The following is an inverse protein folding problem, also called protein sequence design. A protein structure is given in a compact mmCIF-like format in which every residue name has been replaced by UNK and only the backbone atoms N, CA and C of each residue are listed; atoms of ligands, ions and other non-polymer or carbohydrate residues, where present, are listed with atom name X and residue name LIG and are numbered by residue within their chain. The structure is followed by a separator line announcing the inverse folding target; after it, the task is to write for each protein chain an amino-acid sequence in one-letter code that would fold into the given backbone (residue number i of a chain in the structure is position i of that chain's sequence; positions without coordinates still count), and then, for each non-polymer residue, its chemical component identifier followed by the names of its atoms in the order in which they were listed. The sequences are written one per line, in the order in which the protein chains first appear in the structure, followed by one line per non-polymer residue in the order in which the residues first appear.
data_IF_504491119529
#
_entry.id   IF_504491119529
#
_cell.length_a   1.000
_cell.length_b   1.000
_cell.length_c   1.000
_cell.angle_alpha   90.00
_cell.angle_beta   90.00
_cell.angle_gamma   90.00
#
_symmetry.space_group_name_H-M   'P 1'
#
loop_
_entity.id
_entity.type
_entity.pdbx_description
1 polymer ?
#
# COMPACT_ATOMS: atom_id res chain seq x y z
N UNK A 1 -6.78 123.15 41.38
CA UNK A 1 -5.43 123.31 40.93
C UNK A 1 -5.23 121.61 40.03
N UNK A 2 -4.67 121.67 39.14
CA UNK A 2 -3.66 122.12 38.49
C UNK A 2 -2.52 120.51 38.81
N UNK A 3 -2.28 119.90 38.46
CA UNK A 3 -1.61 120.35 37.19
C UNK A 3 -0.95 118.66 36.53
N UNK A 4 -1.08 118.51 35.18
CA UNK A 4 0.20 117.80 34.36
C UNK A 4 0.56 116.49 34.67
N UNK A 5 1.02 115.29 33.96
CA UNK A 5 1.60 115.09 32.98
C UNK A 5 2.18 113.88 32.67
N UNK A 6 1.25 113.17 31.53
CA UNK A 6 2.41 112.34 30.48
C UNK A 6 2.43 110.62 31.30
N UNK A 7 2.90 110.12 30.08
CA UNK A 7 2.57 109.11 28.47
C UNK A 7 2.83 108.09 28.56
N UNK A 8 2.59 107.12 27.99
CA UNK A 8 2.52 106.25 27.02
C UNK A 8 1.52 105.06 27.08
N UNK A 9 1.00 104.58 25.64
CA UNK A 9 1.50 103.68 24.66
C UNK A 9 1.32 102.46 25.10
N UNK A 10 0.33 102.02 24.80
CA UNK A 10 -0.42 100.44 24.39
C UNK A 10 -1.03 100.08 23.55
N UNK A 11 0.37 99.86 22.51
CA UNK A 11 -0.35 99.29 21.57
C UNK A 11 -1.78 98.06 21.34
N UNK A 12 -2.44 98.68 20.60
CA UNK A 12 -3.64 97.84 20.20
C UNK A 12 -3.55 96.85 18.36
N UNK A 13 -3.14 95.72 18.66
CA UNK A 13 -2.52 94.65 17.57
C UNK A 13 -4.05 94.68 16.75
N UNK A 14 -4.05 94.83 15.44
CA UNK A 14 -4.75 94.25 14.59
C UNK A 14 -4.86 92.80 14.94
N UNK A 15 -6.17 92.50 15.31
CA UNK A 15 -7.22 91.30 15.30
C UNK A 15 -6.76 90.26 13.97
N UNK A 16 -6.16 89.66 13.93
CA UNK A 16 -5.87 88.28 13.00
C UNK A 16 -7.34 88.02 12.98
N UNK A 17 -7.89 87.53 11.79
CA UNK A 17 -9.45 86.80 11.50
C UNK A 17 -9.04 85.45 12.50
N UNK A 18 -10.29 85.37 13.58
CA UNK A 18 -10.47 83.83 14.15
C UNK A 18 -11.25 83.12 13.13
N UNK A 19 -11.42 83.38 12.16
CA UNK A 19 -12.15 82.13 11.18
C UNK A 19 -10.99 80.96 10.64
N UNK A 20 -9.81 81.22 10.21
CA UNK A 20 -9.19 80.44 9.62
C UNK A 20 -8.65 79.17 10.52
N UNK A 21 -8.63 79.56 11.80
CA UNK A 21 -8.17 78.94 13.02
C UNK A 21 -9.55 77.85 13.24
N UNK A 22 -10.90 78.47 13.36
CA UNK A 22 -12.02 77.90 13.45
C UNK A 22 -12.45 76.51 12.79
N UNK A 23 -12.35 77.11 11.31
CA UNK A 23 -12.09 76.49 9.97
C UNK A 23 -11.47 75.45 10.08
N UNK A 24 -9.86 75.48 9.99
CA UNK A 24 -9.40 74.43 10.14
C UNK A 24 -9.57 72.75 11.54
N UNK A 25 -10.09 73.54 12.69
CA UNK A 25 -10.02 73.11 13.84
C UNK A 25 -11.82 72.04 13.37
N UNK A 26 -12.42 72.83 12.72
CA UNK A 26 -13.88 72.21 12.43
C UNK A 26 -13.30 70.70 11.14
N UNK A 27 -12.63 71.08 10.25
CA UNK A 27 -12.08 70.32 9.42
C UNK A 27 -11.28 69.07 10.19
N UNK A 28 -10.27 69.28 11.04
CA UNK A 28 -9.45 68.43 11.89
C UNK A 28 -10.25 67.62 12.69
N UNK A 29 -11.36 68.60 13.44
CA UNK A 29 -12.93 67.66 14.08
C UNK A 29 -13.71 66.71 13.42
N UNK A 30 -13.90 67.05 11.74
CA UNK A 30 -14.50 66.03 11.31
C UNK A 30 -13.85 65.61 10.20
N UNK A 31 -12.68 65.18 10.23
CA UNK A 31 -11.65 63.64 9.92
C UNK A 31 -11.25 62.79 10.58
N UNK A 32 -10.97 63.87 12.29
CA UNK A 32 -10.84 62.59 13.21
C UNK A 32 -12.31 61.86 13.59
N UNK A 33 -13.50 62.85 13.62
CA UNK A 33 -14.69 61.44 13.49
C UNK A 33 -15.12 60.34 12.67
N UNK A 34 -14.46 61.01 11.04
CA UNK A 34 -14.37 59.64 9.89
C UNK A 34 -13.52 58.73 10.33
N UNK A 35 -12.34 59.04 10.93
CA UNK A 35 -11.36 58.03 10.94
C UNK A 35 -11.56 57.21 12.54
N UNK A 36 -12.24 57.69 13.43
CA UNK A 36 -13.15 57.24 14.78
C UNK A 36 -14.17 55.77 14.09
N UNK A 37 -15.18 56.60 13.04
CA UNK A 37 -16.16 55.66 12.64
C UNK A 37 -15.46 54.66 11.80
N UNK A 38 -14.61 55.07 11.04
CA UNK A 38 -14.43 54.06 9.78
C UNK A 38 -13.19 52.77 10.67
N UNK A 39 -11.95 53.22 11.95
CA UNK A 39 -11.89 51.95 12.81
C UNK A 39 -13.09 51.32 13.74
N UNK A 40 -14.09 51.77 14.26
CA UNK A 40 -15.14 51.15 14.57
C UNK A 40 -16.23 50.34 13.87
N UNK A 41 -16.04 50.95 12.60
CA UNK A 41 -16.79 49.92 11.95
C UNK A 41 -15.97 48.71 11.29
N UNK A 42 -14.94 48.98 11.11
CA UNK A 42 -13.84 47.96 10.69
C UNK A 42 -13.09 47.07 12.06
N UNK A 43 -13.04 47.64 13.09
CA UNK A 43 -13.38 46.47 14.39
C UNK A 43 -14.54 45.36 14.33
N UNK A 44 -15.55 46.31 14.06
CA UNK A 44 -17.11 45.27 13.91
C UNK A 44 -17.29 44.57 12.79
N UNK A 45 -16.83 44.81 11.77
CA UNK A 45 -16.72 44.31 10.74
C UNK A 45 -15.70 43.18 10.69
N UNK A 46 -14.43 43.73 11.49
CA UNK A 46 -13.18 42.20 11.80
C UNK A 46 -13.89 41.14 12.56
N UNK A 47 -14.44 41.65 14.37
CA UNK A 47 -14.95 40.67 14.77
C UNK A 47 -16.20 39.84 14.19
N UNK A 48 -17.00 40.47 13.82
CA UNK A 48 -17.78 39.63 13.10
C UNK A 48 -17.22 38.42 12.32
N UNK A 49 -16.59 39.03 11.06
CA UNK A 49 -16.15 38.13 10.65
C UNK A 49 -14.98 36.96 11.45
N UNK A 50 -14.31 37.32 12.31
CA UNK A 50 -13.59 36.22 13.30
C UNK A 50 -14.52 35.23 13.69
N UNK A 51 -15.57 35.63 14.75
CA UNK A 51 -16.73 34.62 14.78
C UNK A 51 -17.57 33.75 14.32
N UNK A 52 -17.59 34.93 12.65
CA UNK A 52 -17.76 33.15 11.53
C UNK A 52 -16.95 32.54 11.26
N UNK A 53 -15.71 32.65 11.70
CA UNK A 53 -14.42 32.00 11.37
C UNK A 53 -14.12 30.40 11.83
N UNK A 54 -14.55 31.35 13.62
CA UNK A 54 -13.93 30.52 14.59
C UNK A 54 -15.71 29.60 14.67
N UNK A 55 -16.87 29.79 14.26
CA UNK A 55 -17.91 28.98 14.32
C UNK A 55 -17.88 27.99 13.06
N UNK A 56 -17.26 28.26 12.21
CA UNK A 56 -17.02 27.25 11.14
C UNK A 56 -16.31 26.20 11.69
N UNK A 57 -14.68 26.61 12.29
CA UNK A 57 -13.77 26.06 12.54
C UNK A 57 -14.19 25.13 13.92
N UNK A 58 -15.21 25.40 14.47
CA UNK A 58 -16.04 24.10 15.47
C UNK A 58 -16.73 23.60 14.83
N UNK A 59 -17.68 23.57 13.70
CA UNK A 59 -18.51 22.58 13.14
C UNK A 59 -17.20 21.53 12.59
N UNK A 60 -16.64 22.02 11.93
CA UNK A 60 -15.30 20.99 11.25
C UNK A 60 -14.70 20.46 12.23
N UNK A 61 -14.23 20.67 13.09
CA UNK A 61 -13.84 19.94 14.65
C UNK A 61 -14.67 19.01 15.05
N UNK A 62 -16.10 19.11 15.14
CA UNK A 62 -16.69 18.28 16.30
C UNK A 62 -17.02 17.53 14.89
N UNK A 63 -17.19 17.52 13.62
CA UNK A 63 -17.48 16.33 12.52
C UNK A 63 -16.45 15.46 12.34
N UNK A 64 -15.22 16.08 12.30
CA UNK A 64 -13.67 15.17 12.34
C UNK A 64 -13.65 14.41 13.40
N UNK A 65 -14.07 14.80 14.90
CA UNK A 65 -14.38 14.01 15.74
C UNK A 65 -15.31 12.72 15.80
N UNK A 66 -16.39 13.22 15.82
CA UNK A 66 -17.31 12.06 15.11
C UNK A 66 -16.98 11.11 14.19
N UNK A 67 -16.47 11.47 12.96
CA UNK A 67 -15.68 10.51 12.03
C UNK A 67 -14.53 9.40 12.93
N UNK A 68 -13.60 10.28 13.53
CA UNK A 68 -12.61 9.30 14.18
C UNK A 68 -13.55 8.26 15.27
N UNK A 69 -14.41 8.65 15.83
CA UNK A 69 -15.15 8.15 16.70
C UNK A 69 -15.87 6.67 16.27
N UNK A 70 -16.62 6.92 14.62
CA UNK A 70 -16.84 6.09 13.78
C UNK A 70 -15.88 5.27 13.37
N UNK A 71 -14.97 5.54 12.92
CA UNK A 71 -13.26 4.79 12.45
C UNK A 71 -12.64 4.38 13.77
N UNK A 72 -12.91 4.83 14.74
CA UNK A 72 -12.39 3.77 16.35
C UNK A 72 -13.30 2.22 16.45
N UNK A 73 -14.90 2.51 16.28
CA UNK A 73 -15.44 1.68 16.52
C UNK A 73 -15.76 0.61 15.30
N UNK A 74 -15.13 0.56 14.33
CA UNK A 74 -15.23 -0.34 12.84
C UNK A 74 -13.80 -0.43 13.08
N UNK A 75 -12.77 -0.07 14.19
CA UNK A 75 -11.41 -0.98 14.14
C UNK A 75 -11.53 -1.75 15.01
N UNK A 76 -11.99 -1.79 16.00
CA UNK A 76 -12.67 -2.23 17.58
C UNK A 76 -13.43 -4.06 16.68
N UNK A 77 -14.60 -3.56 15.72
CA UNK A 77 -14.70 -4.64 14.90
C UNK A 77 -13.64 -5.34 13.92
N UNK A 78 -12.98 -5.08 13.11
CA UNK A 78 -11.86 -5.66 12.80
C UNK A 78 -11.02 -6.21 13.63
N UNK A 79 -11.01 -6.08 14.95
CA UNK A 79 -9.89 -6.44 15.62
C UNK A 79 -10.74 -7.45 16.24
N UNK A 80 -11.31 -7.59 16.77
CA UNK A 80 -12.70 -8.43 17.49
C UNK A 80 -12.55 -9.45 16.35
N UNK A 81 -12.51 -9.67 14.92
CA UNK A 81 -12.85 -9.99 13.69
C UNK A 81 -11.63 -11.25 14.18
N UNK A 82 -10.55 -10.24 13.53
CA UNK A 82 -9.05 -11.09 13.64
C UNK A 82 -8.64 -11.83 15.06
N UNK A 83 -8.95 -11.93 15.77
CA UNK A 83 -9.14 -12.55 17.29
C UNK A 83 -10.32 -13.58 17.04
N UNK A 84 -11.03 -13.56 15.90
CA UNK A 84 -11.89 -15.28 15.99
C UNK A 84 -11.40 -15.37 14.99
N UNK A 85 -10.67 -15.41 13.97
CA UNK A 85 -9.72 -15.86 12.90
C UNK A 85 -8.61 -17.01 13.66
N UNK A 86 -7.88 -16.16 14.49
CA UNK A 86 -6.58 -16.58 15.46
C UNK A 86 -7.03 -17.80 16.15
N UNK A 87 -8.36 -17.72 16.91
CA UNK A 87 -9.13 -18.76 17.31
C UNK A 87 -9.58 -20.03 16.33
N UNK A 88 -9.82 -19.58 15.16
CA UNK A 88 -10.42 -20.43 14.20
C UNK A 88 -8.63 -21.27 13.55
N UNK A 89 -7.80 -20.50 13.38
CA UNK A 89 -6.83 -21.16 12.65
C UNK A 89 -5.93 -21.98 13.99
N UNK A 90 -6.12 -21.54 15.20
CA UNK A 90 -5.78 -22.44 16.39
C UNK A 90 -6.27 -23.85 16.81
N UNK A 91 -7.66 -23.78 16.54
CA UNK A 91 -8.54 -25.36 16.41
C UNK A 91 -7.75 -25.82 15.30
N UNK A 92 -8.16 -25.30 14.20
CA UNK A 92 -7.64 -26.25 12.76
C UNK A 92 -6.26 -26.72 13.07
N UNK A 93 -4.65 -26.13 13.38
CA UNK A 93 -3.66 -26.67 13.62
C UNK A 93 -3.26 -27.54 15.08
N UNK A 94 -4.49 -27.59 16.16
CA UNK A 94 -4.94 -28.86 16.95
C UNK A 94 -5.70 -29.91 16.34
N UNK A 95 -6.22 -29.71 14.90
CA UNK A 95 -7.01 -31.19 15.13
C UNK A 95 -5.38 -31.72 13.63
N UNK A 96 -4.50 -30.66 13.67
CA UNK A 96 -3.83 -31.62 12.52
C UNK A 96 -2.52 -32.58 13.20
N UNK A 97 -2.52 -31.85 14.51
CA UNK A 97 -1.53 -33.37 15.38
C UNK A 97 -2.15 -34.71 15.61
N UNK A 98 -3.80 -34.60 15.57
CA UNK A 98 -4.02 -35.88 15.47
C UNK A 98 -4.30 -36.64 14.01
N UNK A 99 -3.90 -36.53 13.35
CA UNK A 99 -3.43 -36.39 11.76
C UNK A 99 -2.11 -36.84 11.96
N UNK A 100 -1.02 -36.50 12.48
CA UNK A 100 0.06 -36.33 12.68
C UNK A 100 1.38 -37.75 12.64
N UNK A 101 0.26 -37.99 13.61
CA UNK A 101 0.90 -39.79 14.74
C UNK A 101 1.02 -40.72 13.42
N UNK A 102 0.47 -40.68 12.56
CA UNK A 102 0.73 -41.98 11.39
C UNK A 102 1.67 -42.04 10.27
N UNK A 103 2.34 -40.48 10.52
CA UNK A 103 3.99 -40.37 9.20
C UNK A 103 4.90 -40.20 10.19
N UNK A 104 5.38 -41.30 10.09
CA UNK A 104 7.54 -41.54 11.11
C UNK A 104 8.05 -40.39 10.37
N UNK A 105 8.46 -39.42 10.82
CA UNK A 105 9.76 -38.31 10.53
C UNK A 105 10.22 -38.63 11.88
N UNK A 106 11.54 -39.88 11.40
CA UNK A 106 12.65 -39.77 12.02
C UNK A 106 13.31 -38.87 12.70
N UNK A 107 13.52 -37.75 13.29
CA UNK A 107 14.86 -36.77 13.15
C UNK A 107 15.83 -37.22 13.81
N UNK A 108 16.86 -37.40 12.70
CA UNK A 108 18.58 -37.66 13.66
C UNK A 108 18.49 -36.30 14.13
N UNK A 109 18.84 -35.83 15.32
CA UNK A 109 19.36 -34.87 15.93
C UNK A 109 20.71 -35.11 15.53
N UNK A 110 21.56 -33.84 15.35
CA UNK A 110 23.03 -33.77 14.71
C UNK A 110 23.03 -32.61 15.67
N UNK A 111 23.78 -32.92 17.37
CA UNK A 111 23.90 -31.50 18.05
C UNK A 111 24.78 -30.34 17.31
N UNK A 112 24.86 -29.09 17.29
CA UNK A 112 25.04 -28.09 17.27
C UNK A 112 24.68 -26.93 16.35
N UNK A 113 24.10 -26.97 16.02
CA UNK A 113 23.52 -25.95 14.69
C UNK A 113 22.26 -25.40 14.86
N UNK A 114 21.60 -24.67 16.06
CA UNK A 114 20.25 -23.94 15.68
C UNK A 114 20.11 -22.92 14.85
N UNK A 115 19.01 -23.38 14.00
CA UNK A 115 18.54 -21.83 12.99
C UNK A 115 18.44 -22.43 11.76
N UNK A 116 18.73 -23.43 10.83
CA UNK A 116 18.67 -23.65 9.36
C UNK A 116 17.88 -24.83 8.97
N UNK A 117 16.70 -24.77 8.57
CA UNK A 117 15.77 -25.86 7.80
C UNK A 117 16.62 -25.83 6.66
N UNK A 118 17.53 -27.03 6.48
CA UNK A 118 17.87 -26.99 5.19
C UNK A 118 17.04 -27.95 4.40
N UNK A 119 16.26 -27.64 3.25
CA UNK A 119 15.34 -28.66 2.99
C UNK A 119 16.99 -29.42 1.95
N UNK A 120 16.62 -30.55 2.26
CA UNK A 120 18.23 -32.14 1.66
C UNK A 120 17.20 -32.48 0.41
N UNK A 121 17.51 -32.10 -0.91
CA UNK A 121 17.29 -32.54 -2.14
C UNK A 121 17.04 -34.24 -2.00
N UNK A 122 16.42 -34.65 -2.17
CA UNK A 122 16.08 -36.14 -1.91
C UNK A 122 16.15 -36.79 -3.57
N UNK A 123 17.65 -37.62 -3.51
CA UNK A 123 17.70 -38.41 -4.39
C UNK A 123 16.74 -39.36 -4.58
N UNK A 124 16.02 -39.04 -5.58
CA UNK A 124 15.51 -40.64 -5.78
C UNK A 124 15.84 -41.85 -6.40
N UNK A 125 15.98 -42.74 -5.17
CA UNK A 125 16.70 -44.04 -4.58
C UNK A 125 15.81 -44.90 -5.52
N UNK A 126 15.77 -45.63 -6.65
CA UNK A 126 15.87 -46.69 -6.97
C UNK A 126 15.03 -47.71 -6.77
N UNK A 127 13.79 -47.94 -6.66
CA UNK A 127 12.86 -49.23 -6.37
C UNK A 127 12.84 -50.61 -6.92
N UNK A 128 13.62 -51.48 -6.35
CA UNK A 128 14.25 -52.65 -6.98
C UNK A 128 12.91 -53.53 -6.39
N UNK A 129 12.32 -54.34 -7.87
CA UNK A 129 11.32 -54.65 -7.47
C UNK A 129 11.74 -55.93 -6.62
N UNK A 130 11.36 -56.68 -5.70
CA UNK A 130 11.06 -58.17 -4.96
C UNK A 130 9.43 -58.28 -5.15
N UNK A 131 9.31 -58.85 -6.27
CA UNK A 131 8.11 -59.90 -6.59
C UNK A 131 8.12 -61.15 -6.05
N UNK A 132 7.31 -60.80 -4.84
CA UNK A 132 6.68 -62.41 -3.74
C UNK A 132 5.50 -61.78 -3.29
N UNK A 133 4.58 -62.77 -4.43
CA UNK A 133 3.13 -63.22 -3.28
C UNK A 133 1.93 -62.10 -3.19
N UNK A 134 1.17 -62.91 -4.26
CA UNK A 134 -0.41 -62.53 -4.26
C UNK A 134 -1.27 -61.10 -4.55
N UNK A 135 -1.83 -61.70 -5.89
CA UNK A 135 -2.78 -60.20 -6.29
C UNK A 135 -3.93 -60.08 -5.28
N UNK A 136 -4.04 -58.92 -4.38
CA UNK A 136 -5.36 -58.25 -4.13
C UNK A 136 -5.83 -57.61 -5.90
N UNK A 137 -6.86 -57.83 -5.73
CA UNK A 137 -7.76 -57.36 -7.05
C UNK A 137 -8.11 -55.65 -7.01
N UNK A 138 -7.15 -55.24 -8.07
CA UNK A 138 -6.38 -53.39 -8.07
C UNK A 138 -7.45 -53.53 -8.95
N UNK A 139 -8.94 -53.13 -8.84
CA UNK A 139 -9.46 -52.50 -9.22
C UNK A 139 -10.53 -51.09 -8.53
N UNK A 140 -9.66 -50.16 -7.75
CA UNK A 140 -10.42 -49.45 -6.88
C UNK A 140 -9.15 -48.61 -5.54
N UNK A 141 -8.30 -47.74 -6.79
CA UNK A 141 -7.54 -47.06 -5.70
C UNK A 141 -6.79 -46.34 -7.63
N UNK A 142 -7.55 -45.80 -8.29
CA UNK A 142 -6.52 -45.23 -9.44
C UNK A 142 -7.36 -43.50 -9.92
N UNK A 143 -8.46 -43.40 -8.58
CA UNK A 143 -9.21 -42.28 -8.87
C UNK A 143 -8.21 -41.09 -7.66
N UNK A 144 -8.05 -40.08 -8.02
CA UNK A 144 -7.19 -38.62 -7.71
C UNK A 144 -5.84 -38.11 -7.50
N UNK A 145 -4.57 -38.51 -8.48
CA UNK A 145 -3.87 -37.85 -8.69
C UNK A 145 -4.07 -36.85 -10.10
N UNK A 146 -5.03 -35.77 -9.64
CA UNK A 146 -5.16 -34.70 -10.44
C UNK A 146 -3.65 -33.97 -11.08
N UNK A 147 -3.08 -34.18 -12.11
CA UNK A 147 -1.92 -33.14 -12.06
C UNK A 147 -2.09 -31.83 -12.09
N UNK A 148 -1.14 -31.40 -10.93
CA UNK A 148 -1.19 -29.91 -10.42
C UNK A 148 -0.80 -28.82 -11.65
N UNK A 149 -1.43 -28.03 -12.33
CA UNK A 149 -1.04 -27.67 -13.09
C UNK A 149 -0.49 -25.87 -12.01
N UNK A 150 0.72 -26.03 -12.17
CA UNK A 150 1.21 -25.17 -11.62
C UNK A 150 3.10 -24.38 -12.20
N UNK A 151 3.40 -23.29 -11.69
CA UNK A 151 4.61 -23.06 -12.65
C UNK A 151 5.36 -22.14 -11.43
N UNK A 152 6.34 -22.11 -11.47
CA UNK A 152 7.21 -21.45 -10.50
C UNK A 152 8.61 -20.85 -10.95
N UNK A 153 8.76 -19.78 -11.17
CA UNK A 153 10.23 -18.83 -11.87
C UNK A 153 10.62 -18.18 -10.80
N UNK A 154 12.26 -18.53 -11.02
CA UNK A 154 13.15 -17.40 -9.82
C UNK A 154 13.80 -17.01 -10.39
N UNK A 155 14.11 -16.09 -10.07
CA UNK A 155 15.97 -15.12 -10.63
C UNK A 155 16.87 -15.73 -11.38
N UNK A 156 17.19 -15.61 -12.24
CA UNK A 156 18.43 -15.92 -12.66
C UNK A 156 19.44 -15.32 -13.26
N UNK A 157 20.78 -14.83 -12.67
CA UNK A 157 21.83 -14.48 -13.26
C UNK A 157 22.37 -14.99 -14.50
N UNK A 158 22.83 -14.79 -15.37
CA UNK A 158 23.09 -15.07 -16.55
C UNK A 158 25.10 -15.05 -16.60
N UNK A 159 25.39 -14.85 -15.48
CA UNK A 159 26.32 -14.32 -15.32
C UNK A 159 27.24 -12.93 -15.32
N UNK A 160 26.61 -12.09 -15.65
CA UNK A 160 26.16 -10.39 -15.53
C UNK A 160 25.23 -9.73 -14.59
N UNK A 161 26.47 -9.58 -13.57
CA UNK A 161 25.73 -8.67 -12.58
C UNK A 161 25.78 -6.95 -12.98
N UNK A 162 24.40 -6.36 -13.06
CA UNK A 162 24.65 -5.16 -13.28
C UNK A 162 25.19 -4.21 -11.98
N UNK A 163 24.42 -4.54 -11.21
CA UNK A 163 25.09 -4.02 -9.76
C UNK A 163 25.99 -4.62 -9.04
N UNK A 164 26.80 -3.60 -7.51
CA UNK A 164 28.07 -4.21 -6.84
C UNK A 164 27.83 -5.41 -6.81
N UNK A 165 26.68 -5.91 -6.33
CA UNK A 165 26.43 -7.35 -5.61
C UNK A 165 26.09 -8.41 -6.38
N UNK A 166 26.42 -9.50 -5.95
CA UNK A 166 26.85 -10.91 -7.12
C UNK A 166 25.38 -11.39 -6.97
N UNK A 167 24.74 -11.97 -8.13
CA UNK A 167 23.59 -11.99 -8.88
C UNK A 167 22.79 -11.37 -8.85
N UNK A 168 22.79 -9.85 -9.33
CA UNK A 168 21.90 -8.91 -9.12
C UNK A 168 21.62 -8.14 -10.66
N UNK A 169 20.18 -7.81 -10.54
CA UNK A 169 19.98 -7.20 -11.57
C UNK A 169 19.41 -5.77 -11.51
N UNK A 170 19.59 -5.17 -12.40
CA UNK A 170 19.39 -3.18 -12.31
C UNK A 170 18.54 -3.00 -13.45
N UNK A 171 17.24 -2.35 -12.78
CA UNK A 171 15.94 -2.03 -13.41
C UNK A 171 16.54 -0.80 -14.92
N UNK A 172 16.51 -1.07 -16.16
CA UNK A 172 17.06 -0.13 -16.74
C UNK A 172 16.01 0.90 -17.00
N UNK A 173 16.34 2.31 -17.28
CA UNK A 173 15.37 3.53 -17.44
C UNK A 173 14.05 3.52 -18.91
N UNK A 174 13.00 3.72 -18.59
CA UNK A 174 12.39 3.17 -18.99
C UNK A 174 11.87 1.79 -19.20
N UNK A 175 12.28 0.60 -18.83
CA UNK A 175 11.57 -0.63 -18.70
C UNK A 175 11.21 -1.14 -17.64
N UNK A 176 9.92 -1.18 -17.32
CA UNK A 176 9.46 -1.31 -16.11
C UNK A 176 9.35 -2.75 -15.99
N UNK A 177 9.31 -3.49 -16.49
CA UNK A 177 9.77 -5.43 -16.93
C UNK A 177 10.78 -6.10 -16.35
N UNK A 178 10.63 -7.01 -15.26
CA UNK A 178 11.75 -7.90 -14.84
C UNK A 178 11.65 -9.08 -16.03
N UNK A 179 12.74 -9.67 -16.65
CA UNK A 179 12.79 -10.42 -17.85
C UNK A 179 13.44 -11.36 -17.35
N UNK A 180 14.74 -12.11 -16.10
CA UNK A 180 15.58 -12.43 -15.68
C UNK A 180 14.66 -13.52 -14.82
N UNK A 181 13.90 -14.31 -15.54
CA UNK A 181 13.47 -15.55 -15.21
C UNK A 181 13.56 -16.57 -15.40
N UNK A 182 13.50 -17.51 -14.41
CA UNK A 182 13.89 -19.24 -14.95
C UNK A 182 13.40 -20.31 -14.34
N UNK A 183 12.66 -20.86 -14.82
CA UNK A 183 11.53 -22.19 -14.62
C UNK A 183 12.24 -23.05 -13.71
N UNK A 184 11.61 -23.38 -12.55
CA UNK A 184 12.29 -24.54 -12.23
C UNK A 184 12.25 -25.98 -12.72
N UNK A 185 11.09 -26.40 -13.29
CA UNK A 185 10.77 -27.23 -14.30
C UNK A 185 10.20 -26.48 -15.34
N UNK A 186 10.45 -27.38 -15.95
CA UNK A 186 9.94 -26.97 -17.50
C UNK A 186 8.43 -26.82 -17.45
N UNK A 187 7.71 -25.59 -17.92
CA UNK A 187 6.28 -25.75 -17.31
C UNK A 187 5.34 -26.53 -18.00
N UNK A 188 4.32 -26.94 -17.25
CA UNK A 188 3.22 -28.17 -17.55
C UNK A 188 2.98 -27.25 -18.62
N UNK A 189 2.22 -28.37 -20.04
CA UNK A 189 1.31 -28.04 -20.75
C UNK A 189 0.13 -26.68 -20.44
N UNK A 190 -0.01 -26.47 -18.93
CA UNK A 190 -0.57 -25.07 -18.74
C UNK A 190 -0.20 -23.45 -18.73
N UNK A 191 1.03 -23.91 -18.91
CA UNK A 191 1.84 -22.00 -18.94
C UNK A 191 3.04 -22.06 -20.45
N UNK A 192 3.58 -21.22 -20.68
CA UNK A 192 4.46 -20.91 -21.12
C UNK A 192 5.14 -19.09 -20.64
N UNK A 193 6.64 -19.11 -20.99
CA UNK A 193 7.43 -18.22 -20.11
C UNK A 193 8.27 -17.62 -21.60
N UNK A 194 7.84 -16.25 -21.96
CA UNK A 194 8.77 -15.70 -23.23
C UNK A 194 9.70 -14.23 -22.14
N UNK A 195 10.24 -13.85 -22.78
CA UNK A 195 10.96 -12.63 -22.18
C UNK A 195 10.32 -12.16 -21.22
N UNK A 196 9.87 -13.01 -19.36
CA UNK A 196 9.70 -12.65 -18.39
C UNK A 196 8.20 -12.41 -18.82
N UNK A 197 7.41 -13.03 -19.50
CA UNK A 197 6.16 -12.62 -19.60
C UNK A 197 5.72 -14.47 -19.46
N UNK A 198 4.96 -14.86 -18.55
CA UNK A 198 4.20 -15.67 -17.81
C UNK A 198 2.83 -15.67 -18.58
N UNK A 199 3.10 -16.39 -20.00
CA UNK A 199 1.60 -16.79 -20.61
C UNK A 199 0.50 -17.92 -19.65
N UNK A 200 -0.78 -17.65 -19.61
CA UNK A 200 -1.77 -18.99 -19.13
C UNK A 200 -2.21 -19.21 -20.31
N UNK A 201 -2.13 -20.96 -20.33
CA UNK A 201 -3.12 -21.65 -21.41
C UNK A 201 -4.12 -22.14 -21.38
N UNK A 202 -5.07 -22.01 -19.94
CA UNK A 202 -5.97 -22.31 -19.62
C UNK A 202 -7.16 -21.28 -19.02
N UNK A 203 -8.19 -20.98 -19.14
CA UNK A 203 -9.13 -20.06 -17.99
C UNK A 203 -9.35 -20.77 -17.10
N UNK A 204 -9.45 -20.24 -16.00
CA UNK A 204 -9.31 -20.58 -15.03
C UNK A 204 -9.35 -19.87 -14.04
N UNK A 205 -9.47 -20.40 -12.07
CA UNK A 205 -9.20 -19.66 -11.34
C UNK A 205 -7.76 -19.61 -10.53
N UNK A 206 -6.85 -18.80 -10.67
CA UNK A 206 -5.06 -18.80 -10.05
C UNK A 206 -4.72 -18.12 -8.74
N UNK A 207 -4.03 -19.14 -8.24
CA UNK A 207 -3.34 -18.53 -7.06
C UNK A 207 -2.04 -18.06 -7.72
N UNK A 208 -1.74 -16.80 -7.87
CA UNK A 208 -0.87 -16.00 -7.76
C UNK A 208 0.39 -15.20 -6.99
N UNK A 209 1.64 -15.57 -7.04
CA UNK A 209 2.57 -14.65 -5.83
C UNK A 209 3.44 -14.62 -6.36
N UNK A 210 4.40 -13.64 -5.80
CA UNK A 210 5.50 -12.96 -6.10
C UNK A 210 6.36 -12.68 -5.18
N UNK A 211 7.66 -12.52 -4.95
CA UNK A 211 8.77 -12.13 -4.19
C UNK A 211 10.04 -11.55 -4.51
N UNK A 212 10.26 -11.04 -4.38
CA UNK A 212 11.34 -9.73 -4.81
C UNK A 212 12.36 -8.97 -3.39
N UNK A 213 13.81 -9.47 -3.83
CA UNK A 213 14.69 -9.07 -2.58
C UNK A 213 15.12 -7.62 -3.12
N UNK A 214 15.13 -6.54 -2.84
CA UNK A 214 15.23 -5.30 -3.10
C UNK A 214 16.84 -5.10 -2.30
N UNK A 215 17.73 -5.01 -3.10
CA UNK A 215 19.25 -4.13 -2.95
C UNK A 215 19.10 -2.83 -3.02
N UNK A 216 19.39 -2.39 -1.98
CA UNK A 216 19.58 -0.60 -1.80
C UNK A 216 20.68 -0.01 -2.59
N UNK A 217 19.90 1.11 -3.15
CA UNK A 217 20.80 2.32 -3.52
C UNK A 217 21.05 3.28 -1.96
N UNK A 218 22.07 3.65 -1.43
CA UNK A 218 22.70 3.69 -0.24
C UNK A 218 21.88 5.61 0.06
N UNK A 219 21.92 6.03 -1.25
CA UNK A 219 21.54 7.72 -1.28
C UNK A 219 19.70 7.85 -1.48
N UNK A 220 19.04 6.59 -1.29
CA UNK A 220 17.35 6.60 -1.63
C UNK A 220 16.80 6.48 -0.61
N UNK A 221 15.84 7.46 0.25
CA UNK A 221 14.70 7.13 0.73
C UNK A 221 13.40 6.97 0.19
N UNK A 222 13.73 5.70 -0.67
CA UNK A 222 12.38 5.29 -1.05
C UNK A 222 11.37 3.94 -0.65
N UNK A 223 10.61 4.47 -1.00
CA UNK A 223 9.48 2.89 -0.97
C UNK A 223 9.88 2.08 -2.21
N UNK A 224 9.97 0.87 -2.09
CA UNK A 224 10.06 0.14 -2.97
C UNK A 224 9.16 -0.52 -3.22
N UNK A 225 8.50 -0.58 -4.77
CA UNK A 225 7.23 -1.50 -4.96
C UNK A 225 7.64 -1.97 -6.22
N UNK A 226 6.63 -3.67 -6.25
CA UNK A 226 6.51 -4.35 -7.46
C UNK A 226 5.44 -4.29 -7.46
N UNK A 227 4.67 -4.78 -9.16
CA UNK A 227 3.15 -5.20 -8.73
C UNK A 227 3.32 -6.18 -10.24
N UNK A 228 2.36 -7.45 -9.73
CA UNK A 228 2.03 -8.57 -10.51
C UNK A 228 0.88 -8.01 -11.56
N UNK A 229 1.31 -7.53 -12.99
CA UNK A 229 0.15 -6.94 -13.82
C UNK A 229 0.06 -8.21 -14.67
N UNK A 230 -1.38 -8.11 -14.77
CA UNK A 230 -2.06 -8.74 -15.45
C UNK A 230 -2.46 -8.30 -17.39
N UNK A 231 -2.50 -8.75 -18.36
CA UNK A 231 -2.89 -8.27 -19.47
C UNK A 231 -2.38 -6.75 -20.09
N UNK A 232 -1.03 -6.64 -19.87
CA UNK A 232 -0.08 -5.49 -20.32
C UNK A 232 -0.70 -4.33 -19.48
N UNK A 233 -1.78 -4.24 -18.74
CA UNK A 233 -1.98 -2.99 -17.91
C UNK A 233 -2.65 -2.93 -16.86
N UNK A 234 -3.63 -4.26 -16.74
CA UNK A 234 -4.19 -4.35 -15.51
C UNK A 234 -3.04 -4.89 -14.32
N UNK A 235 -3.10 -3.94 -13.06
CA UNK A 235 -2.29 -3.92 -11.75
C UNK A 235 -3.14 -4.79 -11.10
N UNK A 236 -2.53 -6.36 -10.79
CA UNK A 236 -3.33 -6.96 -9.86
C UNK A 236 -2.99 -6.61 -8.13
N UNK A 237 -1.96 -7.38 -8.30
CA UNK A 237 -1.34 -6.77 -6.92
C UNK A 237 0.19 -6.00 -6.80
N UNK A 238 0.25 -5.34 -5.78
CA UNK A 238 1.09 -4.47 -5.30
C UNK A 238 1.82 -4.91 -4.00
N UNK A 239 3.07 -4.99 -4.10
CA UNK A 239 3.53 -5.23 -2.91
C UNK A 239 4.85 -3.83 -2.53
N UNK A 240 4.78 -3.40 -1.52
CA UNK A 240 5.33 -1.90 -1.09
C UNK A 240 6.20 -2.13 0.00
N UNK A 241 7.37 -2.19 0.09
CA UNK A 241 8.17 -2.00 1.71
C UNK A 241 9.01 -0.37 1.75
N UNK A 242 8.94 -0.28 2.70
CA UNK A 242 9.64 1.12 2.88
C UNK A 242 11.43 0.45 3.39
N UNK A 243 12.17 0.81 2.71
CA UNK A 243 13.98 0.42 2.67
C UNK A 243 13.97 1.34 3.72
N UNK A 244 14.50 0.84 4.83
CA UNK A 244 14.69 1.39 6.40
C UNK A 244 15.83 0.47 7.13
N UNK A 245 17.01 0.71 7.27
CA UNK A 245 17.97 0.09 8.13
C UNK A 245 19.12 0.27 7.52
N UNK A 246 20.21 -0.68 7.98
CA UNK A 246 21.33 -1.10 7.02
C UNK A 246 22.31 -2.48 7.92
N UNK A 247 22.12 -3.24 6.69
CA UNK A 247 21.94 -3.27 4.91
C UNK A 247 20.77 -2.92 5.30
N UNK A 248 19.75 -2.36 4.26
CA UNK A 248 18.77 -2.52 3.94
C UNK A 248 18.00 -3.26 2.50
N UNK A 249 18.57 -4.84 3.34
CA UNK A 249 18.02 -5.73 2.12
C UNK A 249 16.62 -6.04 2.57
N UNK A 250 15.73 -5.98 1.67
CA UNK A 250 14.06 -6.21 2.48
C UNK A 250 13.18 -7.42 1.03
N UNK A 251 13.24 -8.28 1.31
CA UNK A 251 12.29 -9.27 0.75
C UNK A 251 10.46 -8.14 0.59
N UNK A 252 10.12 -8.42 -0.41
CA UNK A 252 8.48 -8.18 -0.40
C UNK A 252 7.57 -9.30 -1.19
N UNK A 253 6.88 -9.67 -0.47
CA UNK A 253 6.08 -10.81 -1.15
C UNK A 253 4.70 -10.20 -1.05
N UNK A 254 4.05 -10.60 -2.06
CA UNK A 254 2.77 -10.30 -2.29
C UNK A 254 1.81 -11.81 -2.99
N UNK A 255 0.63 -11.78 -2.79
CA UNK A 255 -0.15 -12.99 -3.58
C UNK A 255 -1.82 -12.98 -3.12
N UNK A 256 -2.09 -13.65 -4.34
CA UNK A 256 -3.72 -13.47 -4.79
C UNK A 256 -4.81 -14.39 -5.29
N UNK A 257 -5.49 -14.23 -5.66
CA UNK A 257 -6.27 -15.49 -6.52
C UNK A 257 -6.94 -14.31 -7.52
N UNK A 258 -7.07 -14.81 -8.72
CA UNK A 258 -7.63 -14.30 -9.89
C UNK A 258 -8.28 -15.08 -10.60
N UNK A 259 -9.39 -14.57 -11.13
CA UNK A 259 -9.88 -15.48 -12.53
C UNK A 259 -9.15 -15.00 -13.98
N UNK A 260 -8.38 -15.93 -14.33
CA UNK A 260 -7.69 -15.60 -15.94
C UNK A 260 -8.34 -16.80 -17.37
N UNK A 261 -8.53 -15.65 -18.01
CA UNK A 261 -8.60 -16.32 -19.81
C UNK A 261 -7.68 -17.33 -20.45
N UNK A 262 -7.62 -18.00 -20.81
CA UNK A 262 -6.40 -18.25 -21.64
C UNK A 262 -6.18 -17.51 -22.42
N UNK A 263 -4.14 -17.44 -22.50
CA UNK A 263 -3.65 -16.56 -23.26
C UNK A 263 -3.62 -15.01 -22.45
N UNK A 264 -3.87 -15.10 -21.15
CA UNK A 264 -3.41 -14.00 -20.30
C UNK A 264 -2.51 -13.97 -20.07
N UNK A 265 -1.63 -12.77 -20.18
CA UNK A 265 -0.12 -12.40 -19.95
C UNK A 265 0.06 -11.87 -18.85
N UNK A 266 1.00 -12.69 -17.60
CA UNK A 266 1.49 -12.11 -16.27
C UNK A 266 3.05 -12.10 -16.29
N UNK A 267 3.14 -10.65 -15.79
CA UNK A 267 4.28 -10.30 -15.75
C UNK A 267 4.80 -9.37 -14.39
N UNK A 268 6.23 -9.53 -13.77
CA UNK A 268 6.26 -8.29 -13.02
C UNK A 268 6.70 -7.17 -12.99
N UNK A 269 6.00 -6.11 -12.64
CA UNK A 269 6.34 -5.00 -13.23
C UNK A 269 7.30 -4.09 -11.66
N UNK A 270 8.32 -3.38 -11.96
CA UNK A 270 8.86 -2.23 -11.28
C UNK A 270 9.08 -1.23 -11.90
N UNK A 271 8.71 -0.03 -10.83
CA UNK A 271 8.77 1.77 -11.60
C UNK A 271 9.93 1.58 -10.59
N UNK A 272 10.83 1.97 -11.13
CA UNK A 272 12.22 2.26 -10.49
C UNK A 272 13.79 2.50 -11.42
N UNK A 273 14.17 3.52 -11.80
CA UNK A 273 14.97 3.22 -12.61
C UNK A 273 16.15 3.36 -11.86
N UNK A 274 17.21 2.66 -12.29
CA UNK A 274 18.46 2.20 -11.63
C UNK A 274 18.27 1.27 -10.75
N UNK A 275 17.19 0.85 -9.93
CA UNK A 275 16.87 0.35 -8.75
C UNK A 275 17.80 -1.40 -8.88
N UNK A 276 18.39 -1.83 -8.00
CA UNK A 276 18.95 -3.12 -7.80
C UNK A 276 17.90 -4.24 -7.14
N UNK A 277 17.91 -5.29 -7.87
CA UNK A 277 17.37 -6.55 -6.93
C UNK A 277 18.15 -7.42 -7.19
N UNK A 278 18.24 -8.27 -6.28
CA UNK A 278 18.44 -9.90 -6.40
C UNK A 278 18.07 -10.69 -6.93
N UNK A 279 18.79 -12.03 -8.21
CA UNK A 279 18.16 -12.75 -8.61
C UNK A 279 18.96 -14.00 -7.88
N UNK A 280 18.73 -13.91 -6.62
CA UNK A 280 19.26 -15.27 -6.30
C UNK A 280 17.79 -16.39 -5.83
N UNK A 281 17.80 -17.14 -6.13
CA UNK A 281 16.32 -18.39 -6.44
C UNK A 281 15.30 -18.25 -5.26
N UNK A 282 16.17 -18.10 -4.19
CA UNK A 282 15.54 -18.34 -2.79
C UNK A 282 14.97 -16.49 -2.39
N UNK A 283 15.22 -16.01 -3.36
CA UNK A 283 14.70 -14.60 -2.79
C UNK A 283 14.27 -14.00 -3.79
N UNK A 284 14.14 -13.90 -5.10
CA UNK A 284 13.73 -13.48 -6.10
C UNK A 284 12.94 -14.47 -6.63
N UNK A 285 11.26 -14.36 -6.84
CA UNK A 285 10.53 -15.41 -7.36
C UNK A 285 8.93 -15.15 -7.81
N UNK A 286 8.12 -15.87 -8.66
CA UNK A 286 6.77 -15.50 -8.67
C UNK A 286 6.40 -16.53 -9.61
N UNK A 287 5.15 -17.02 -9.28
CA UNK A 287 4.77 -18.02 -9.82
C UNK A 287 2.95 -17.91 -9.70
N UNK A 288 2.19 -19.05 -10.25
CA UNK A 288 1.29 -19.56 -10.59
C UNK A 288 0.79 -21.00 -10.20
N UNK A 289 -0.61 -21.12 -9.73
CA UNK A 289 -1.60 -22.55 -9.61
C UNK A 289 -2.35 -22.45 -10.10
N UNK A 290 -3.07 -23.14 -11.05
CA UNK A 290 -4.44 -23.04 -11.19
C UNK A 290 -5.19 -23.83 -10.23
N UNK A 291 -6.35 -23.17 -9.54
CA UNK A 291 -6.86 -24.06 -8.21
C UNK A 291 -8.22 -24.28 -9.18
N UNK A 292 -9.04 -23.94 -10.55
CA UNK A 292 -10.44 -24.43 -11.02
C UNK A 292 -9.95 -23.96 -11.99
N UNK A 293 -10.33 -25.18 -13.20
CA UNK A 293 -10.33 -24.89 -14.67
C UNK A 293 -11.67 -24.45 -14.94
N UNK A 294 -11.95 -23.20 -15.80
CA UNK A 294 -13.47 -23.31 -16.66
C UNK A 294 -13.41 -23.05 -17.70
N UNK A 295 -14.74 -23.46 -18.32
CA UNK A 295 -14.81 -23.69 -20.08
C UNK A 295 -14.74 -21.95 -20.44
N UNK A 296 -15.22 -21.19 -19.70
CA UNK A 296 -15.19 -19.23 -19.68
C UNK A 296 -14.96 -18.88 -18.34
N UNK A 297 -13.97 -17.93 -18.66
CA UNK A 297 -13.65 -17.11 -17.61
C UNK A 297 -15.09 -16.58 -17.33
N UNK A 298 -15.53 -16.68 -15.82
CA UNK A 298 -16.63 -15.71 -14.81
C UNK A 298 -16.14 -14.26 -14.86
N UNK A 299 -17.28 -13.82 -15.73
CA UNK A 299 -17.25 -12.42 -15.42
C UNK A 299 -17.26 -11.66 -14.62
N UNK A 300 -16.03 -10.84 -14.53
CA UNK A 300 -15.54 -10.09 -13.08
C UNK A 300 -16.37 -9.38 -12.34
N UNK A 301 -16.72 -10.18 -11.31
CA UNK A 301 -17.25 -10.31 -9.98
C UNK A 301 -17.53 -8.89 -9.60
N UNK A 302 -18.09 -8.15 -10.77
CA UNK A 302 -18.14 -6.75 -9.57
C UNK A 302 -19.16 -6.65 -8.38
N UNK A 303 -18.29 -6.39 -7.53
CA UNK A 303 -19.09 -6.25 -6.01
C UNK A 303 -19.48 -4.42 -6.22
N UNK A 304 -20.48 -4.69 -6.86
CA UNK A 304 -21.84 -3.69 -6.75
C UNK A 304 -21.97 -3.42 -5.16
N UNK A 305 -21.30 -2.42 -4.89
CA UNK A 305 -21.24 -1.87 -3.01
C UNK A 305 -22.67 -1.94 -3.07
N UNK A 306 -23.86 -2.39 -3.53
CA UNK A 306 -25.65 -1.13 -3.46
C UNK A 306 -26.15 -2.34 -2.40
N UNK A 307 -25.94 -3.76 -2.15
CA UNK A 307 -26.87 -4.67 -1.51
C UNK A 307 -26.65 -4.47 0.30
N UNK A 308 -26.30 -3.63 0.76
CA UNK A 308 -26.51 -3.10 2.10
C UNK A 308 -27.81 -2.27 2.26
N UNK A 309 -29.05 -3.02 1.71
CA UNK A 309 -30.34 -2.68 2.13
C UNK A 309 -30.29 -2.21 3.34
N UNK A 310 -30.39 -0.29 3.64
CA UNK A 310 -30.83 0.13 4.72
C UNK A 310 -32.42 0.24 4.62
N UNK A 311 -33.32 -0.37 5.33
CA UNK A 311 -35.11 -0.39 5.88
C UNK A 311 -35.05 1.05 5.83
N UNK A 312 -35.85 1.81 5.19
CA UNK A 312 -36.11 3.52 5.46
C UNK A 312 -37.23 3.07 6.74
N UNK A 313 -36.70 3.34 7.54
CA UNK A 313 -37.75 3.41 8.93
C UNK A 313 -38.25 4.88 8.39
N UNK A 314 -39.59 5.07 8.23
CA UNK A 314 -39.91 6.24 7.84
C UNK A 314 -40.50 6.80 8.93
N UNK A 315 -40.55 8.48 9.57
CA UNK A 315 -41.17 8.78 10.13
C UNK A 315 -41.58 10.07 9.61
N UNK A 316 -42.85 9.84 10.22
CA UNK A 316 -44.10 11.62 10.32
C UNK A 316 -43.18 12.43 10.97
#
# INVERSE_FOLDING_TARGET
MEEKKRQEEHAVGPEAPRTCKENLLRILKGLFFCVVVFFVVFFVYRHATLECENAQLSKTSLKTERENARLSERLLEVERKLQELDKMVQTLWNEEEHYADDVLVQSNKVDGMDGMTVFKRMKRETWQEEEKGGRPNVDEKSELHRDVIAVHVEGRADGQTSCDVANSFQIEEGHDIITKWHPLRYPDEGFTLEDGILTVEKTGLYFIYSQILYLEDPDADLATTHSVVVNEEEVFLTCMNSMVGVPPWHTCYTAGVRALEANSAIHISMKCDGCCISLSSDATFFGAILLKEYEEAPLPMKFQFTDIFFPNESRD
#
